data_IF_675871238528
#
_entry.id   IF_675871238528
#
_cell.length_a   1.000
_cell.length_b   1.000
_cell.length_c   1.000
_cell.angle_alpha   90.00
_cell.angle_beta   90.00
_cell.angle_gamma   90.00
#
_symmetry.space_group_name_H-M   'P 1'
#
loop_
_entity.id
_entity.type
_entity.pdbx_description
1 polymer ?
#
# COMPACT_ATOMS: atom_id res chain seq x y z
N UNK A 1 -28.66 3.47 -22.60
CA UNK A 1 -28.04 2.40 -21.77
C UNK A 1 -26.96 2.64 -20.86
N UNK A 2 -26.74 3.27 -19.87
CA UNK A 2 -26.04 3.98 -19.17
C UNK A 2 -24.46 3.89 -19.04
N UNK A 3 -23.77 4.43 -19.16
CA UNK A 3 -21.88 3.86 -19.92
C UNK A 3 -21.99 4.26 -18.03
N UNK A 4 -22.18 3.88 -17.30
CA UNK A 4 -21.85 3.35 -15.58
C UNK A 4 -20.19 2.80 -15.53
N UNK A 5 -19.37 3.03 -16.71
CA UNK A 5 -18.25 1.99 -16.85
C UNK A 5 -16.91 3.08 -16.03
N UNK A 6 -17.06 2.82 -15.08
CA UNK A 6 -16.60 3.00 -13.68
C UNK A 6 -14.97 3.62 -14.07
N UNK A 7 -14.28 4.88 -14.14
CA UNK A 7 -13.21 5.16 -13.92
C UNK A 7 -11.98 4.57 -13.34
N UNK A 8 -11.70 3.51 -13.35
CA UNK A 8 -10.57 3.13 -13.04
C UNK A 8 -9.47 2.20 -13.38
N UNK A 9 -9.87 1.42 -14.89
CA UNK A 9 -9.23 0.28 -15.64
C UNK A 9 -7.81 1.14 -16.90
N UNK A 10 -7.44 2.41 -16.45
CA UNK A 10 -6.79 3.10 -17.70
C UNK A 10 -5.50 4.16 -16.86
N UNK A 11 -4.57 3.64 -15.91
CA UNK A 11 -4.42 4.19 -14.80
C UNK A 11 -2.97 3.71 -14.43
N UNK A 12 -2.14 2.30 -15.16
CA UNK A 12 -1.12 1.88 -15.21
C UNK A 12 -0.66 1.21 -16.64
N UNK A 13 -0.27 1.39 -17.15
CA UNK A 13 0.87 0.26 -18.31
C UNK A 13 1.59 -0.59 -16.77
N UNK A 14 1.30 -2.11 -17.13
CA UNK A 14 2.01 -2.18 -15.96
C UNK A 14 3.91 -2.84 -16.43
N UNK A 15 4.20 -2.36 -17.53
CA UNK A 15 5.50 -2.27 -17.54
C UNK A 15 5.96 -0.94 -17.08
N UNK A 16 5.20 0.03 -16.97
CA UNK A 16 5.62 1.50 -16.59
C UNK A 16 5.82 1.43 -15.28
N UNK A 17 5.00 0.50 -14.79
CA UNK A 17 4.61 0.27 -13.00
C UNK A 17 6.02 -0.46 -12.64
N UNK A 18 6.79 -1.28 -13.69
CA UNK A 18 7.62 -2.36 -13.21
C UNK A 18 8.77 -1.95 -12.66
N UNK A 19 8.94 -0.77 -13.85
CA UNK A 19 10.25 -0.26 -14.33
C UNK A 19 10.30 1.61 -13.18
N UNK A 20 9.03 1.94 -12.93
CA UNK A 20 9.05 2.66 -11.50
C UNK A 20 8.75 2.38 -10.39
N UNK A 21 8.85 1.22 -9.97
CA UNK A 21 8.90 0.47 -8.49
C UNK A 21 10.13 0.98 -8.15
N UNK A 22 10.39 1.32 -6.51
CA UNK A 22 11.16 1.81 -6.26
C UNK A 22 12.21 0.39 -5.86
N UNK A 23 13.39 0.59 -5.49
CA UNK A 23 14.47 -0.90 -5.76
C UNK A 23 14.74 -1.19 -4.04
N UNK A 24 14.64 -0.24 -2.98
CA UNK A 24 14.86 -0.06 -1.96
C UNK A 24 13.79 0.57 -0.93
N UNK A 25 13.52 0.25 0.20
CA UNK A 25 12.78 1.04 0.86
C UNK A 25 11.70 0.23 1.75
N UNK A 26 11.14 1.16 2.09
CA UNK A 26 9.74 0.09 2.75
C UNK A 26 8.75 0.40 1.73
N UNK A 27 7.97 1.25 0.81
CA UNK A 27 7.43 0.64 0.19
C UNK A 27 7.82 -0.69 -1.50
N UNK A 28 9.06 -1.02 -1.27
CA UNK A 28 9.60 -1.85 -2.47
C UNK A 28 9.20 -2.67 -2.08
N UNK A 29 8.71 -3.61 -1.15
CA UNK A 29 8.28 -4.67 -1.12
C UNK A 29 6.62 -4.94 -1.31
N UNK A 30 5.94 -4.11 -1.51
CA UNK A 30 4.85 -3.93 -1.85
C UNK A 30 4.17 -3.65 -2.87
N UNK A 31 3.17 -3.97 -3.91
CA UNK A 31 2.77 -4.12 -5.19
C UNK A 31 2.02 -2.55 -5.41
N UNK A 32 1.88 -2.40 -7.02
CA UNK A 32 1.45 -1.03 -7.02
C UNK A 32 0.38 -0.42 -6.33
N UNK A 33 -0.73 -1.30 -6.31
CA UNK A 33 -1.72 -0.92 -5.41
C UNK A 33 -1.68 -0.55 -4.23
N UNK A 34 -1.43 -1.22 -3.70
CA UNK A 34 -0.69 -1.26 -2.27
C UNK A 34 0.12 0.39 -1.90
N UNK A 35 1.37 0.16 -2.44
CA UNK A 35 1.78 0.79 -2.46
C UNK A 35 1.31 2.65 -2.76
N UNK A 36 0.63 2.71 -3.95
CA UNK A 36 -0.27 4.39 -4.39
C UNK A 36 -1.29 4.32 -3.32
N UNK A 37 -1.53 3.08 -2.34
CA UNK A 37 -2.81 3.66 -1.42
C UNK A 37 -1.61 3.94 -0.66
N UNK A 38 -0.75 3.54 -0.06
CA UNK A 38 -0.22 4.16 1.47
C UNK A 38 0.43 5.24 0.57
N UNK A 39 1.15 5.66 -0.24
CA UNK A 39 1.62 6.73 -1.10
C UNK A 39 0.32 7.86 -1.06
N UNK A 40 -0.92 7.79 -0.95
CA UNK A 40 -1.90 9.00 -0.91
C UNK A 40 -2.30 9.13 0.47
N UNK A 41 -1.71 8.17 1.85
CA UNK A 41 -2.69 8.68 2.89
C UNK A 41 -1.30 9.25 3.47
N UNK A 42 -0.08 9.45 2.77
CA UNK A 42 1.40 9.93 3.40
C UNK A 42 2.06 9.09 3.83
N UNK A 43 1.72 7.49 3.66
CA UNK A 43 2.46 6.72 4.63
C UNK A 43 3.82 5.86 3.71
N UNK A 44 4.76 6.81 4.07
CA UNK A 44 5.95 6.41 3.11
C UNK A 44 7.15 5.36 3.96
N UNK A 45 6.70 5.70 5.29
CA UNK A 45 7.94 4.80 6.62
C UNK A 45 7.35 4.04 7.08
N UNK A 46 7.68 2.99 7.62
CA UNK A 46 7.17 2.06 9.03
C UNK A 46 6.80 3.05 10.13
N UNK A 47 7.27 3.71 10.21
CA UNK A 47 7.07 4.50 11.39
C UNK A 47 5.81 5.26 11.33
N UNK A 48 5.92 5.56 10.05
CA UNK A 48 4.24 6.76 9.67
C UNK A 48 3.01 5.57 9.82
N UNK A 49 3.52 4.64 9.63
CA UNK A 49 2.44 2.94 9.34
C UNK A 49 2.26 2.58 10.69
N UNK A 50 3.17 2.69 11.86
CA UNK A 50 2.62 2.27 13.15
C UNK A 50 1.35 3.25 13.46
N UNK A 51 1.49 4.50 13.25
CA UNK A 51 0.08 4.97 14.12
C UNK A 51 -0.91 4.75 13.53
N UNK A 52 -0.94 4.00 12.19
CA UNK A 52 -2.44 3.09 12.21
C UNK A 52 -2.63 1.60 12.79
N UNK A 53 -3.74 1.50 12.48
CA UNK A 53 -4.62 0.14 12.99
C UNK A 53 -4.45 -0.72 11.80
N UNK A 54 -4.56 -1.94 11.97
CA UNK A 54 -4.39 -3.06 10.62
C UNK A 54 -6.07 -2.69 10.25
N UNK A 55 -7.04 -2.03 11.11
CA UNK A 55 -8.24 -1.79 10.46
C UNK A 55 -8.45 -0.62 9.15
N UNK A 56 -7.62 0.21 9.76
CA UNK A 56 -7.41 1.59 8.83
C UNK A 56 -6.73 1.08 7.60
N UNK A 57 -5.48 0.63 7.40
CA UNK A 57 -4.79 0.28 6.69
C UNK A 57 -5.19 -0.62 5.56
N UNK A 58 -6.45 -1.79 5.83
CA UNK A 58 -6.96 -2.40 5.38
C UNK A 58 -8.25 -1.76 4.80
N UNK A 59 -8.83 -0.47 4.77
CA UNK A 59 -9.95 0.15 4.24
C UNK A 59 -9.60 0.89 2.78
N UNK A 60 -8.23 1.02 3.17
CA UNK A 60 -7.42 2.00 1.81
C UNK A 60 -7.93 0.80 0.40
N UNK A 61 -8.39 1.67 -0.70
CA UNK A 61 -8.60 1.56 -1.92
C UNK A 61 -6.99 0.97 -2.47
N UNK A 62 -6.93 -0.25 -2.26
CA UNK A 62 -6.17 -0.76 -3.38
C UNK A 62 -5.04 -1.86 -2.38
N UNK A 63 -5.34 -1.85 -0.83
CA UNK A 63 -4.71 -2.86 0.00
C UNK A 63 -5.49 -3.39 0.52
N UNK A 64 -4.95 -4.66 0.29
CA UNK A 64 -5.72 -6.07 0.76
C UNK A 64 -5.18 -6.96 1.50
N UNK A 65 -5.62 -7.89 2.00
CA UNK A 65 -5.32 -8.74 3.10
C UNK A 65 -3.95 -9.36 2.51
N UNK A 66 -3.79 -9.82 1.92
CA UNK A 66 -2.08 -10.53 0.99
C UNK A 66 -1.29 -9.53 1.06
N UNK A 67 -1.75 -8.25 1.37
CA UNK A 67 -0.23 -7.22 1.69
C UNK A 67 0.11 -6.85 3.14
N UNK A 68 -0.95 -7.67 3.77
CA UNK A 68 -0.92 -7.34 5.34
C UNK A 68 0.18 -7.88 5.56
N UNK A 69 0.73 -9.33 5.49
CA UNK A 69 2.06 -9.97 5.98
C UNK A 69 3.08 -9.78 5.82
N UNK A 70 3.37 -8.79 4.79
CA UNK A 70 4.55 -7.83 4.12
C UNK A 70 4.58 -6.48 4.94
N UNK A 71 3.16 -5.84 5.32
CA UNK A 71 3.90 -5.03 6.25
C UNK A 71 3.77 -4.92 7.41
N UNK A 72 3.39 -5.84 7.92
CA UNK A 72 3.80 -6.59 9.26
C UNK A 72 5.13 -7.36 9.56
N UNK A 73 5.91 -7.54 8.35
CA UNK A 73 7.36 -8.01 8.43
C UNK A 73 7.73 -6.45 8.18
N UNK A 74 7.85 -5.74 7.80
CA UNK A 74 8.24 -4.21 7.58
C UNK A 74 8.04 -3.26 8.66
N UNK A 75 7.51 -3.47 9.37
CA UNK A 75 7.37 -3.03 11.11
C UNK A 75 8.01 -3.96 11.68
N UNK A 76 8.00 -5.13 11.73
CA UNK A 76 9.08 -5.98 12.68
C UNK A 76 10.50 -5.90 12.57
N UNK A 77 10.99 -5.42 11.32
CA UNK A 77 12.23 -5.27 10.38
C UNK A 77 12.66 -4.25 11.56
N UNK A 78 11.78 -3.14 11.97
CA UNK A 78 12.12 -1.78 12.78
C UNK A 78 11.93 -1.98 14.08
N UNK A 79 11.26 -3.17 14.49
CA UNK A 79 10.67 -3.23 16.05
C UNK A 79 9.51 -2.74 16.31
N UNK A 80 9.01 -2.20 15.17
CA UNK A 80 7.05 -1.60 15.41
C UNK A 80 6.49 -2.72 15.11
N UNK A 81 5.12 -2.19 15.56
CA UNK A 81 3.89 -2.79 15.41
C UNK A 81 2.76 -1.86 14.82
N UNK A 82 1.71 -2.25 14.25
CA UNK A 82 0.25 -1.41 14.35
C UNK A 82 -0.07 -0.76 15.79
N UNK A 83 -0.83 0.26 15.86
CA UNK A 83 -1.46 0.68 16.55
C UNK A 83 -2.31 -0.36 16.96
N UNK A 84 -2.62 -0.25 18.59
CA UNK A 84 -3.72 -0.97 18.90
C UNK A 84 -5.13 -0.47 18.68
N UNK A 85 -6.46 -1.51 18.79
CA UNK A 85 -7.03 -1.00 18.07
C UNK A 85 -7.94 -0.08 19.42
#
# INVERSE_FOLDING_TARGET
MIVSLNVFLLVSCPVCEKERKPTKGFLSALSAPARRALEHEGILSADQLSAYTEKDILKLHGVGPASMPTLKKKLSEKELKFKEP
#
